data_IF_703858386699
#
_entry.id   IF_703858386699
#
_cell.length_a   1.000
_cell.length_b   1.000
_cell.length_c   1.000
_cell.angle_alpha   90.00
_cell.angle_beta   90.00
_cell.angle_gamma   90.00
#
_symmetry.space_group_name_H-M   'P 1'
#
loop_
_entity.id
_entity.type
_entity.pdbx_description
1 polymer ?
#
# COMPACT_ATOMS: atom_id res chain seq x y z
N UNK A 1 -34.16 -4.57 -8.56
CA UNK A 1 -33.10 -5.27 -9.05
C UNK A 1 -31.74 -4.84 -9.44
N UNK A 2 -31.31 -3.86 -9.19
CA UNK A 2 -29.93 -3.11 -9.07
C UNK A 2 -28.73 -3.85 -8.30
N UNK A 3 -29.68 -4.28 -6.77
CA UNK A 3 -28.75 -4.97 -5.83
C UNK A 3 -27.74 -6.01 -6.54
N UNK A 4 -28.47 -6.58 -7.09
CA UNK A 4 -27.75 -7.60 -7.44
C UNK A 4 -26.70 -7.77 -8.46
N UNK A 5 -26.08 -6.35 -8.55
CA UNK A 5 -25.04 -6.04 -9.52
C UNK A 5 -23.59 -6.63 -8.61
N UNK A 6 -23.82 -6.51 -7.19
CA UNK A 6 -22.45 -7.43 -6.45
C UNK A 6 -22.83 -9.00 -6.21
N UNK A 7 -23.48 -9.56 -6.08
CA UNK A 7 -23.49 -11.08 -6.58
C UNK A 7 -23.04 -11.50 -7.93
N UNK A 8 -23.65 -10.70 -8.59
CA UNK A 8 -22.77 -10.92 -10.19
C UNK A 8 -21.67 -10.40 -10.56
N UNK A 9 -20.83 -9.42 -10.05
CA UNK A 9 -19.62 -8.99 -9.82
C UNK A 9 -19.00 -10.20 -9.64
N UNK A 10 -19.21 -10.77 -7.56
CA UNK A 10 -18.50 -11.48 -6.97
C UNK A 10 -18.50 -12.52 -7.86
N UNK A 11 -19.70 -13.35 -8.76
CA UNK A 11 -19.67 -14.26 -9.55
C UNK A 11 -18.21 -14.51 -10.49
N UNK A 12 -18.40 -13.20 -11.21
CA UNK A 12 -17.12 -12.60 -12.47
C UNK A 12 -16.10 -13.11 -11.92
N UNK A 13 -15.63 -12.60 -10.64
CA UNK A 13 -14.56 -12.79 -10.41
C UNK A 13 -14.27 -14.38 -9.92
N UNK A 14 -14.88 -14.62 -9.53
CA UNK A 14 -15.06 -16.11 -9.00
C UNK A 14 -14.66 -17.34 -10.49
N UNK A 15 -15.28 -17.00 -11.28
CA UNK A 15 -14.71 -17.26 -12.80
C UNK A 15 -13.52 -16.92 -13.01
N UNK A 16 -12.59 -16.21 -12.76
CA UNK A 16 -11.64 -15.83 -13.22
C UNK A 16 -11.66 -14.29 -13.78
N UNK A 17 -12.69 -13.93 -14.22
CA UNK A 17 -13.31 -12.33 -15.21
C UNK A 17 -12.11 -11.38 -14.70
N UNK A 18 -11.08 -11.05 -15.30
CA UNK A 18 -10.55 -9.83 -14.64
C UNK A 18 -11.03 -8.69 -13.85
N UNK A 19 -10.78 -8.18 -13.24
CA UNK A 19 -11.65 -6.97 -12.28
C UNK A 19 -11.94 -5.75 -13.11
N UNK A 20 -11.57 -5.52 -13.94
CA UNK A 20 -11.80 -3.99 -15.29
C UNK A 20 -12.43 -4.99 -15.77
N UNK A 21 -12.96 -5.79 -16.20
CA UNK A 21 -14.37 -6.38 -17.27
C UNK A 21 -15.63 -6.61 -16.21
N UNK A 22 -14.98 -7.30 -14.93
CA UNK A 22 -16.04 -7.64 -13.88
C UNK A 22 -16.85 -6.29 -13.64
N UNK A 23 -16.10 -4.87 -13.40
CA UNK A 23 -16.86 -3.60 -12.77
C UNK A 23 -17.23 -3.38 -13.77
N UNK A 24 -17.57 -3.59 -15.10
CA UNK A 24 -18.39 -2.66 -16.00
C UNK A 24 -19.45 -3.53 -16.66
N UNK A 25 -19.04 -5.63 -16.63
CA UNK A 25 -20.15 -6.24 -17.38
C UNK A 25 -21.37 -6.29 -16.14
N UNK A 26 -21.52 -6.05 -14.84
CA UNK A 26 -22.01 -6.42 -13.82
C UNK A 26 -22.98 -5.30 -13.97
N UNK A 27 -22.59 -3.71 -13.92
CA UNK A 27 -23.76 -3.00 -13.59
C UNK A 27 -24.54 -2.99 -15.11
N UNK A 28 -23.63 -3.14 -16.35
CA UNK A 28 -23.87 -3.70 -17.54
C UNK A 28 -25.26 -4.19 -17.50
N UNK A 29 -24.65 -5.26 -17.41
CA UNK A 29 -26.23 -6.33 -18.06
C UNK A 29 -26.96 -5.97 -16.66
N UNK A 30 -27.06 -5.63 -15.68
CA UNK A 30 -28.12 -5.13 -14.61
C UNK A 30 -28.85 -3.75 -15.29
N UNK A 31 -28.47 -2.80 -15.91
CA UNK A 31 -29.12 -2.06 -16.43
C UNK A 31 -29.75 -2.23 -17.76
N UNK A 32 -29.16 -3.52 -18.70
CA UNK A 32 -29.81 -3.60 -19.95
C UNK A 32 -31.05 -4.46 -19.36
N UNK A 33 -30.96 -5.44 -18.58
CA UNK A 33 -31.96 -6.26 -18.14
C UNK A 33 -33.33 -5.71 -17.00
N UNK A 34 -33.00 -4.60 -16.62
CA UNK A 34 -33.98 -3.37 -16.09
C UNK A 34 -34.48 -2.30 -17.03
N UNK A 35 -34.26 -2.82 -18.07
CA UNK A 35 -34.83 -2.02 -19.21
C UNK A 35 -34.38 -0.63 -19.50
N UNK A 36 -33.40 0.10 -18.83
CA UNK A 36 -32.08 0.94 -18.88
C UNK A 36 -31.24 0.95 -19.66
N UNK A 37 -31.05 0.46 -20.95
CA UNK A 37 -29.91 0.32 -22.02
C UNK A 37 -29.64 1.29 -22.16
N UNK A 38 -30.11 2.45 -21.80
CA UNK A 38 -29.82 4.07 -22.69
C UNK A 38 -28.79 4.34 -21.79
N UNK A 39 -29.09 3.75 -20.19
CA UNK A 39 -28.06 4.45 -19.21
C UNK A 39 -26.35 3.90 -18.94
N UNK A 40 -26.33 2.52 -20.46
CA UNK A 40 -24.98 2.00 -20.54
C UNK A 40 -24.42 3.03 -20.89
N UNK A 41 -24.25 4.25 -21.78
CA UNK A 41 -24.06 5.15 -22.58
C UNK A 41 -23.23 6.31 -21.42
N UNK A 42 -23.87 5.88 -19.93
CA UNK A 42 -23.32 6.76 -18.97
C UNK A 42 -21.71 5.87 -18.28
N UNK A 43 -21.97 4.76 -18.60
CA UNK A 43 -20.93 4.13 -17.97
C UNK A 43 -19.41 4.19 -18.70
N UNK A 44 -19.85 4.46 -19.99
CA UNK A 44 -18.81 4.74 -21.22
C UNK A 44 -18.26 6.43 -20.58
N UNK A 45 -19.18 6.99 -20.28
CA UNK A 45 -18.81 8.83 -20.56
C UNK A 45 -18.10 8.60 -18.63
N UNK A 46 -18.34 8.05 -17.79
CA UNK A 46 -17.99 8.02 -16.28
C UNK A 46 -16.26 6.58 -15.87
N UNK A 47 -16.26 5.93 -17.36
CA UNK A 47 -14.80 5.75 -16.95
C UNK A 47 -14.06 7.09 -17.79
N UNK A 48 -14.32 7.40 -19.07
CA UNK A 48 -13.02 8.74 -19.65
C UNK A 48 -13.49 9.65 -18.64
N UNK A 49 -14.48 9.97 -17.57
CA UNK A 49 -14.89 11.20 -16.63
C UNK A 49 -13.88 11.24 -15.65
N UNK A 50 -14.05 9.60 -14.97
CA UNK A 50 -13.23 8.89 -14.35
C UNK A 50 -11.99 9.28 -13.86
N UNK A 51 -11.17 8.91 -15.61
CA UNK A 51 -9.93 9.00 -15.88
C UNK A 51 -8.88 10.85 -15.45
N UNK A 52 -10.14 11.77 -16.11
CA UNK A 52 -9.48 12.50 -16.58
C UNK A 52 -9.92 13.79 -15.09
N UNK A 53 -9.14 13.14 -14.62
CA UNK A 53 -8.72 13.74 -13.33
C UNK A 53 -7.25 14.64 -13.04
N UNK A 54 -7.18 16.27 -12.54
CA UNK A 54 -5.86 16.47 -12.44
C UNK A 54 -5.51 15.32 -11.01
N UNK A 55 -5.98 15.70 -9.86
CA UNK A 55 -5.07 14.65 -9.28
C UNK A 55 -4.76 13.10 -9.28
N UNK A 56 -5.49 12.29 -10.27
CA UNK A 56 -4.95 11.06 -10.69
C UNK A 56 -3.60 11.00 -11.36
N UNK A 57 -3.57 12.12 -11.98
CA UNK A 57 -1.73 12.46 -12.12
C UNK A 57 -0.72 12.17 -11.52
N UNK A 58 -1.29 11.83 -10.17
CA UNK A 58 -0.19 11.86 -9.20
C UNK A 58 0.14 10.41 -9.58
N UNK A 59 -0.58 9.30 -9.71
CA UNK A 59 -0.47 7.63 -9.64
C UNK A 59 0.95 7.87 -10.54
N UNK A 60 0.77 8.09 -12.14
CA UNK A 60 2.32 8.03 -13.12
C UNK A 60 3.10 8.83 -12.58
N UNK A 61 3.12 9.90 -11.81
CA UNK A 61 4.50 10.84 -11.99
C UNK A 61 5.34 9.94 -10.46
N UNK A 62 4.35 8.89 -9.01
CA UNK A 62 4.51 8.85 -8.52
C UNK A 62 5.41 7.31 -9.03
N UNK A 63 4.10 6.68 -9.60
CA UNK A 63 4.93 5.17 -10.02
C UNK A 63 6.67 5.58 -10.87
N UNK A 64 6.55 6.67 -11.84
CA UNK A 64 7.81 6.74 -12.79
C UNK A 64 8.68 6.98 -11.33
N UNK A 65 8.65 8.30 -10.49
CA UNK A 65 9.79 8.32 -9.24
C UNK A 65 10.50 7.12 -8.81
N UNK A 66 9.12 6.06 -7.94
CA UNK A 66 9.55 4.80 -7.60
C UNK A 66 10.42 4.14 -8.19
N UNK A 67 9.97 3.66 -9.95
CA UNK A 67 11.01 2.92 -10.68
C UNK A 67 12.11 4.02 -10.94
N UNK A 68 12.42 5.36 -11.13
CA UNK A 68 13.36 5.85 -11.26
C UNK A 68 14.61 5.66 -10.21
N UNK A 69 14.10 5.70 -8.77
CA UNK A 69 14.68 5.41 -7.35
C UNK A 69 15.23 4.39 -7.37
N UNK A 70 14.18 2.89 -7.56
CA UNK A 70 15.13 1.56 -8.11
C UNK A 70 16.16 1.45 -8.77
N UNK A 71 15.81 1.53 -9.80
CA UNK A 71 17.05 1.95 -11.43
C UNK A 71 17.88 2.67 -10.83
N UNK A 72 17.87 3.70 -10.31
CA UNK A 72 19.00 4.83 -9.84
C UNK A 72 19.52 4.45 -8.65
N UNK A 73 19.80 2.82 -8.28
CA UNK A 73 20.33 2.63 -7.20
C UNK A 73 19.56 3.34 -5.36
N UNK A 74 19.15 3.77 -5.39
CA UNK A 74 18.73 4.69 -4.47
C UNK A 74 17.91 3.17 -3.10
N UNK A 75 17.35 2.42 -3.70
CA UNK A 75 17.19 0.95 -2.93
C UNK A 75 18.23 0.56 -2.15
N UNK A 76 19.59 0.43 -2.83
CA UNK A 76 20.87 0.01 -2.00
C UNK A 76 21.37 0.84 -1.28
N UNK A 77 21.65 2.18 -1.35
CA UNK A 77 22.00 3.08 -0.14
C UNK A 77 20.87 2.87 1.19
N UNK A 78 19.95 2.93 1.03
CA UNK A 78 18.71 2.77 2.07
C UNK A 78 19.10 1.36 2.62
N UNK A 79 19.37 0.33 1.75
CA UNK A 79 20.25 -0.99 2.67
C UNK A 79 20.97 -0.27 3.69
N UNK A 80 22.40 0.14 2.87
CA UNK A 80 23.54 0.22 3.43
C UNK A 80 23.18 1.13 4.68
N UNK A 81 22.56 2.11 4.39
CA UNK A 81 22.12 3.29 5.76
C UNK A 81 21.44 2.43 6.39
N UNK A 82 20.41 1.36 6.50
CA UNK A 82 20.31 0.92 7.54
C UNK A 82 20.68 -0.25 8.31
N UNK A 83 22.09 -1.21 7.59
CA UNK A 83 22.62 -1.75 8.40
C UNK A 83 23.34 -1.20 8.59
N UNK A 84 24.03 -0.20 8.72
CA UNK A 84 25.07 1.20 9.39
C UNK A 84 24.16 0.96 10.93
N UNK A 85 22.99 1.67 10.81
CA UNK A 85 22.27 1.88 12.26
C UNK A 85 21.95 0.49 12.86
N UNK A 86 21.15 -0.44 11.96
CA UNK A 86 20.55 -1.54 12.59
C UNK A 86 21.35 -2.74 12.59
N UNK A 87 22.60 -3.26 11.63
CA UNK A 87 22.79 -4.25 11.64
C UNK A 87 23.44 -4.89 12.98
N UNK A 88 24.18 -3.61 13.66
CA UNK A 88 24.56 -4.61 15.14
C UNK A 88 23.78 -5.00 16.05
N UNK A 89 22.45 -5.00 15.80
CA UNK A 89 21.53 -5.46 16.93
C UNK A 89 21.09 -6.97 16.67
N UNK A 90 20.90 -7.82 17.80
CA UNK A 90 20.60 -8.82 17.57
C UNK A 90 19.64 -9.93 16.88
N UNK A 91 19.57 -10.19 16.07
CA UNK A 91 18.35 -10.50 14.74
C UNK A 91 18.91 -9.38 13.14
N UNK A 92 19.69 -8.48 13.28
CA UNK A 92 20.31 -7.52 12.96
C UNK A 92 20.23 -7.49 11.05
N UNK A 93 20.17 -8.34 10.23
CA UNK A 93 19.99 -8.10 9.17
C UNK A 93 17.84 -8.26 9.22
N UNK A 94 17.42 -8.73 10.19
CA UNK A 94 16.19 -8.83 9.86
C UNK A 94 15.53 -7.61 10.32
N UNK A 95 16.35 -6.64 11.18
CA UNK A 95 15.72 -5.17 11.10
C UNK A 95 15.92 -4.55 10.20
N UNK A 96 17.35 -4.93 9.40
CA UNK A 96 17.70 -3.82 8.70
C UNK A 96 16.58 -3.83 7.51
N UNK A 97 16.31 -5.31 7.35
CA UNK A 97 14.87 -5.67 6.36
C UNK A 97 13.80 -4.53 6.78
N UNK A 98 13.25 -4.89 7.63
CA UNK A 98 12.27 -3.78 7.87
C UNK A 98 12.53 -2.30 7.75
N UNK A 99 13.79 -2.09 8.59
CA UNK A 99 13.35 -0.50 8.75
C UNK A 99 14.49 0.06 7.09
N UNK A 100 14.56 -0.98 6.14
CA UNK A 100 15.11 -0.54 4.57
C UNK A 100 13.56 -0.80 3.79
N UNK A 101 12.62 -1.53 4.30
CA UNK A 101 11.25 -1.55 3.69
C UNK A 101 10.13 -0.22 4.72
N UNK A 102 10.24 0.41 5.53
CA UNK A 102 10.02 1.94 6.05
C UNK A 102 10.64 2.66 5.37
N UNK A 103 11.97 3.15 4.95
CA UNK A 103 12.34 4.04 4.03
C UNK A 103 11.98 3.69 2.69
N UNK A 104 11.75 2.70 2.33
CA UNK A 104 11.88 2.55 0.86
C UNK A 104 9.79 2.56 0.23
N UNK A 105 9.12 2.57 1.54
CA UNK A 105 8.05 2.23 1.61
C UNK A 105 7.52 4.53 0.90
N UNK A 106 8.48 5.28 1.58
CA UNK A 106 8.12 6.60 1.50
C UNK A 106 8.66 7.06 -0.25
N UNK A 107 8.87 5.50 -0.81
CA UNK A 107 9.21 5.98 -2.39
C UNK A 107 8.33 5.18 -3.31
N UNK A 108 8.18 4.08 -3.37
CA UNK A 108 7.86 2.75 -4.20
C UNK A 108 6.31 2.98 -3.80
N UNK A 109 5.66 3.44 -2.97
CA UNK A 109 4.17 2.92 -2.31
C UNK A 109 3.89 1.86 -2.79
N UNK A 110 4.09 0.59 -2.41
CA UNK A 110 3.47 -0.63 -3.52
C UNK A 110 4.34 -2.07 -2.45
N UNK A 111 3.62 -2.69 -1.97
CA UNK A 111 3.95 -3.92 -0.98
C UNK A 111 4.50 -4.62 -2.14
N UNK A 112 4.13 -5.36 -3.49
CA UNK A 112 4.85 -5.75 -4.68
C UNK A 112 5.95 -5.37 -5.14
N UNK A 113 6.41 -4.01 -5.45
CA UNK A 113 7.42 -3.62 -5.44
C UNK A 113 8.73 -3.47 -4.27
N UNK A 114 8.56 -3.21 -3.23
CA UNK A 114 9.09 -3.56 -2.06
C UNK A 114 9.69 -5.03 -1.51
N UNK A 115 8.72 -5.93 -2.02
CA UNK A 115 8.94 -7.14 -1.88
C UNK A 115 10.15 -7.32 -2.95
N UNK A 116 9.64 -6.78 -4.21
CA UNK A 116 10.73 -7.36 -5.32
C UNK A 116 12.18 -6.87 -4.91
N UNK A 117 12.22 -5.69 -4.83
CA UNK A 117 13.05 -4.69 -4.68
C UNK A 117 14.35 -4.68 -3.55
N UNK A 118 13.67 -4.92 -2.07
CA UNK A 118 14.17 -5.29 -0.98
C UNK A 118 14.61 -6.58 -0.64
N UNK A 119 13.70 -7.80 -1.38
CA UNK A 119 14.01 -9.18 -1.66
C UNK A 119 15.32 -9.37 -2.24
N UNK A 120 15.47 -9.17 -3.32
CA UNK A 120 16.33 -9.55 -4.16
C UNK A 120 17.49 -9.20 -3.94
N UNK A 121 17.75 -8.24 -2.70
CA UNK A 121 18.92 -8.13 -2.07
C UNK A 121 19.37 -8.88 -0.62
N UNK A 122 18.34 -8.97 0.01
CA UNK A 122 18.48 -8.45 1.61
C UNK A 122 17.70 -9.96 1.68
N UNK A 123 17.43 -11.34 0.88
CA UNK A 123 17.22 -12.55 1.03
C UNK A 123 18.54 -13.27 1.07
N UNK A 124 19.38 -13.07 -0.04
CA UNK A 124 20.48 -14.06 -0.40
C UNK A 124 21.37 -13.28 0.41
N UNK A 125 21.60 -12.66 0.81
CA UNK A 125 22.22 -11.40 2.25
C UNK A 125 21.77 -12.31 3.72
N UNK A 126 20.93 -11.81 4.12
CA UNK A 126 20.38 -13.12 5.16
C UNK A 126 20.37 -14.46 4.88
N UNK A 127 20.55 -15.01 4.25
CA UNK A 127 20.80 -16.78 3.64
C UNK A 127 22.52 -16.88 4.10
N UNK A 128 23.32 -15.72 3.57
CA UNK A 128 24.77 -15.81 3.57
C UNK A 128 25.07 -16.07 5.12
N UNK A 129 24.34 -14.99 6.19
CA UNK A 129 24.76 -14.71 7.12
C UNK A 129 24.12 -16.06 8.27
N UNK A 130 23.34 -17.16 7.44
CA UNK A 130 23.24 -18.40 8.38
C UNK A 130 21.30 -17.69 8.74
N UNK A 131 21.00 -17.02 8.37
CA UNK A 131 19.15 -17.02 7.97
C UNK A 131 18.73 -17.71 7.37
N UNK A 132 17.65 -18.70 8.00
CA UNK A 132 17.09 -19.88 6.89
C UNK A 132 15.91 -18.91 6.09
N UNK A 133 16.14 -19.60 4.89
CA UNK A 133 15.77 -18.78 3.50
C UNK A 133 14.58 -18.42 3.50
N UNK A 134 13.94 -19.24 3.77
CA UNK A 134 11.94 -19.15 4.36
C UNK A 134 11.91 -18.25 5.55
N UNK A 135 12.59 -17.66 6.38
CA UNK A 135 12.29 -16.95 7.39
C UNK A 135 12.75 -15.58 6.79
N UNK A 136 14.42 -15.39 5.48
CA UNK A 136 14.04 -13.75 4.73
C UNK A 136 13.13 -13.68 4.30
N UNK A 137 12.63 -14.76 3.17
CA UNK A 137 11.28 -14.38 2.62
C UNK A 137 10.26 -14.25 3.74
N UNK A 138 9.84 -14.39 4.78
CA UNK A 138 8.74 -14.35 5.01
C UNK A 138 8.83 -12.51 5.78
N UNK A 139 10.04 -12.63 6.23
CA UNK A 139 10.09 -10.56 7.06
C UNK A 139 10.12 -9.94 5.45
N UNK A 140 10.43 -10.48 4.97
CA UNK A 140 10.59 -9.40 3.32
C UNK A 140 9.26 -9.05 3.16
N UNK A 141 8.30 -10.09 2.91
CA UNK A 141 6.87 -10.14 2.73
C UNK A 141 6.02 -9.76 3.99
N UNK A 142 6.72 -9.54 4.89
CA UNK A 142 5.61 -8.74 6.25
C UNK A 142 6.05 -7.01 6.07
N UNK A 143 7.33 -7.48 5.99
CA UNK A 143 7.68 -5.79 6.39
C UNK A 143 7.20 -4.80 4.88
N UNK A 144 7.06 -5.69 3.85
CA UNK A 144 6.80 -4.90 2.92
C UNK A 144 5.28 -4.70 2.67
N UNK A 145 4.37 -4.60 3.54
CA UNK A 145 3.12 -4.31 3.77
C UNK A 145 3.11 -2.78 4.02
N UNK A 146 4.17 -2.39 4.60
CA UNK A 146 4.52 -0.79 5.50
C UNK A 146 4.74 -0.43 4.01
N UNK A 147 4.84 -0.78 2.98
CA UNK A 147 5.17 0.01 1.36
C UNK A 147 3.81 1.13 1.02
N UNK A 148 2.69 0.48 1.04
CA UNK A 148 1.43 0.94 0.59
C UNK A 148 1.07 2.23 1.86
N UNK A 149 1.54 1.79 3.19
CA UNK A 149 1.06 2.86 4.66
C UNK A 149 1.76 4.22 4.43
N UNK A 150 2.94 3.58 4.33
CA UNK A 150 3.72 5.08 4.48
C UNK A 150 3.89 5.93 3.45
N UNK A 151 3.07 7.48 3.35
CA UNK A 151 3.28 7.91 2.03
C UNK A 151 4.90 8.36 1.45
N UNK A 152 4.95 8.66 0.21
CA UNK A 152 3.68 8.68 -0.56
C UNK A 152 3.03 7.05 -0.95
N UNK A 153 2.07 6.86 -1.29
CA UNK A 153 0.55 6.06 -1.29
C UNK A 153 0.28 6.25 -2.06
N UNK A 154 0.07 5.25 -3.39
CA UNK A 154 -0.40 4.97 -4.21
C UNK A 154 -2.30 4.48 -3.78
N UNK A 155 -1.88 3.49 -3.21
CA UNK A 155 -3.73 2.76 -2.72
C UNK A 155 -4.52 4.55 -2.05
N UNK A 156 -3.68 5.44 -0.96
CA UNK A 156 -4.33 6.17 -0.52
C UNK A 156 -4.45 7.53 -1.51
N UNK A 157 -3.95 7.63 -3.01
CA UNK A 157 -4.47 8.36 -3.86
C UNK A 157 -5.75 8.12 -4.44
N UNK A 158 -6.00 6.60 -4.76
CA UNK A 158 -6.93 5.67 -5.27
C UNK A 158 -8.24 6.28 -4.49
N UNK A 159 -7.76 6.00 -2.90
CA UNK A 159 -9.10 6.20 -1.87
C UNK A 159 -9.62 7.56 -1.71
N UNK A 160 -8.49 8.77 -1.85
CA UNK A 160 -9.01 10.38 -1.91
C UNK A 160 -9.61 10.30 -2.72
N UNK A 161 -9.53 10.10 -4.52
CA UNK A 161 -10.27 10.46 -5.26
C UNK A 161 -11.61 9.29 -5.68
N UNK A 162 -12.01 8.36 -5.08
CA UNK A 162 -12.93 7.47 -5.38
C UNK A 162 -13.41 8.19 -4.10
N UNK A 163 -13.25 8.85 -3.18
CA UNK A 163 -14.44 8.80 -1.77
C UNK A 163 -14.44 10.26 -1.71
N UNK A 164 -13.45 11.32 -2.25
CA UNK A 164 -13.79 12.74 -2.45
C UNK A 164 -12.91 13.39 -1.41
N UNK A 165 -11.79 12.50 -0.97
CA UNK A 165 -11.17 12.86 0.30
C UNK A 165 -9.77 13.64 0.13
N UNK A 166 -9.09 14.33 1.20
CA UNK A 166 -7.75 14.74 0.80
C UNK A 166 -6.73 13.78 0.80
N UNK A 167 -6.07 13.84 -0.24
CA UNK A 167 -4.69 13.35 0.02
C UNK A 167 -3.70 13.53 0.33
N UNK A 168 -3.71 14.71 1.09
CA UNK A 168 -2.23 14.87 2.45
C UNK A 168 -3.13 14.67 3.45
N UNK A 169 -4.28 14.71 3.94
CA UNK A 169 -4.51 14.06 5.02
C UNK A 169 -4.86 12.76 5.23
N UNK A 170 -4.82 12.34 3.88
CA UNK A 170 -4.63 10.54 4.23
C UNK A 170 -2.89 10.27 4.30
N UNK A 171 -2.00 10.86 3.77
CA UNK A 171 -0.58 11.23 3.55
C UNK A 171 -0.32 10.57 5.19
N UNK A 172 -0.69 11.97 5.14
CA UNK A 172 -0.37 12.49 7.16
C UNK A 172 -0.48 11.35 8.23
N UNK A 173 -2.20 10.53 8.08
CA UNK A 173 -2.63 9.85 8.71
C UNK A 173 -2.43 8.70 8.65
N UNK A 174 -1.00 8.18 7.44
CA UNK A 174 -0.73 6.81 7.42
C UNK A 174 0.68 7.03 8.09
N UNK A 175 1.26 7.69 8.85
CA UNK A 175 2.69 8.38 8.77
C UNK A 175 2.72 6.92 10.46
N UNK A 176 2.27 7.23 11.19
CA UNK A 176 2.06 6.77 12.40
C UNK A 176 1.67 5.47 12.47
N UNK A 177 0.35 5.23 11.86
CA UNK A 177 0.27 3.38 11.47
C UNK A 177 1.06 2.78 10.56
N UNK A 178 2.42 3.26 9.70
CA UNK A 178 3.07 2.76 9.21
C UNK A 178 4.37 2.85 9.96
N UNK A 179 4.87 3.43 10.90
CA UNK A 179 5.92 3.43 11.72
C UNK A 179 5.58 2.21 13.20
N UNK A 180 4.28 2.16 13.12
CA UNK A 180 4.18 0.96 14.32
C UNK A 180 3.75 0.21 14.42
N UNK A 181 3.50 -0.28 12.40
CA UNK A 181 3.56 -1.51 12.06
C UNK A 181 5.16 -2.17 11.57
N UNK A 182 5.99 -1.28 11.84
CA UNK A 182 7.35 -1.51 11.51
C UNK A 182 7.99 -1.52 12.99
N UNK A 183 7.82 -1.21 13.92
CA UNK A 183 8.06 -1.24 15.33
C UNK A 183 7.24 -2.65 15.54
N UNK A 184 6.21 -2.81 15.40
CA UNK A 184 5.75 -3.98 16.08
C UNK A 184 6.46 -5.35 15.53
N UNK A 185 6.55 -5.00 14.12
CA UNK A 185 7.61 -6.41 13.61
C UNK A 185 9.10 -6.34 13.72
N UNK A 186 9.59 -5.15 14.61
CA UNK A 186 11.60 -5.25 15.09
C UNK A 186 10.64 -5.82 16.30
N UNK A 187 10.07 -5.38 16.85
CA UNK A 187 9.88 -6.11 18.76
C UNK A 187 9.81 -7.68 18.57
N UNK A 188 8.87 -8.40 17.51
CA UNK A 188 8.91 -9.56 17.20
C UNK A 188 10.32 -10.01 16.78
N UNK A 189 11.22 -9.91 15.62
CA UNK A 189 12.20 -9.85 15.63
C UNK A 189 12.86 -10.19 16.39
N UNK A 190 13.17 -9.19 17.50
CA UNK A 190 13.83 -8.93 19.29
C UNK A 190 13.30 -10.55 19.72
N UNK A 191 11.97 -10.92 19.78
CA UNK A 191 11.69 -11.42 20.37
C UNK A 191 12.26 -13.08 19.99
N UNK A 192 12.20 -13.24 19.22
CA UNK A 192 11.90 -14.29 17.65
C UNK A 192 13.84 -14.60 18.23
N UNK A 193 14.77 -13.52 18.14
CA UNK A 193 15.67 -13.61 17.69
C UNK A 193 16.50 -14.75 19.21
N UNK A 194 16.12 -14.32 20.59
CA UNK A 194 16.74 -15.31 21.63
C UNK A 194 16.81 -17.06 21.20
N UNK A 195 14.77 -17.19 20.83
CA UNK A 195 14.70 -18.28 20.82
C UNK A 195 14.80 -19.37 19.04
N UNK A 196 14.77 -18.41 18.69
CA UNK A 196 15.76 -19.52 17.51
C UNK A 196 17.21 -19.30 16.75
N UNK A 197 18.34 -18.76 17.83
CA UNK A 197 19.37 -19.16 17.84
C UNK A 197 20.21 -17.85 16.69
N UNK A 198 19.08 -16.95 16.27
CA UNK A 198 19.59 -16.10 15.32
C UNK A 198 20.94 -15.96 15.33
N UNK A 199 21.71 -15.75 13.61
CA UNK A 199 23.01 -15.12 13.75
C UNK A 199 23.72 -14.12 14.57
N UNK A 200 25.00 -14.06 15.04
CA UNK A 200 25.35 -13.11 15.81
C UNK A 200 25.18 -11.89 15.05
N UNK A 201 25.01 -10.97 15.90
CA UNK A 201 25.04 -9.36 15.27
C UNK A 201 26.28 -8.87 14.62
N UNK A 202 26.42 -8.17 13.30
CA UNK A 202 27.69 -7.64 12.40
C UNK A 202 28.15 -6.48 13.80
N UNK A 203 29.69 -6.25 13.83
CA UNK A 203 30.67 -5.49 14.85
C UNK A 203 29.58 -4.21 14.21
N UNK A 204 29.43 -3.56 15.57
CA UNK A 204 29.14 -1.83 15.20
C UNK A 204 29.54 -1.40 14.84
N UNK A 205 29.02 -0.55 14.04
CA UNK A 205 29.68 0.79 13.07
C UNK A 205 30.11 1.83 13.39
N UNK A 206 31.34 1.93 13.42
CA UNK A 206 31.61 3.42 13.81
C UNK A 206 30.92 4.25 13.19
N UNK A 207 30.98 5.56 13.87
CA UNK A 207 30.52 6.99 14.02
C UNK A 207 31.14 7.36 12.73
N UNK A 208 32.23 7.29 11.72
CA UNK A 208 32.83 7.62 10.99
C UNK A 208 32.12 6.85 9.55
N UNK A 209 31.95 5.71 10.16
CA UNK A 209 30.80 4.62 8.69
C UNK A 209 29.30 5.59 9.07
N UNK A 210 28.98 5.22 9.97
CA UNK A 210 27.54 5.54 9.93
C UNK A 210 27.23 6.97 9.12
N UNK A 211 28.50 8.22 9.31
CA UNK A 211 28.41 9.57 9.06
C UNK A 211 28.07 9.31 7.55
N UNK A 212 29.28 8.63 6.87
CA UNK A 212 29.55 7.94 5.37
C UNK A 212 28.46 7.07 4.62
N UNK A 213 27.21 6.27 5.80
CA UNK A 213 26.14 5.99 5.43
C UNK A 213 24.89 6.75 5.22
N UNK A 214 25.11 7.79 5.95
CA UNK A 214 23.93 8.82 6.06
C UNK A 214 24.34 9.73 5.08
N UNK A 215 25.61 9.91 4.45
CA UNK A 215 25.68 11.01 3.68
C UNK A 215 25.21 10.59 2.12
N UNK A 216 25.85 9.42 1.85
CA UNK A 216 25.35 8.67 0.79
C UNK A 216 23.71 8.35 0.91
N UNK A 217 23.14 8.08 2.13
CA UNK A 217 21.61 8.02 1.93
C UNK A 217 20.66 9.56 1.93
N UNK A 218 21.88 10.35 2.18
CA UNK A 218 20.94 11.37 2.49
C UNK A 218 20.00 12.26 1.04
N UNK A 219 20.71 11.56 0.05
CA UNK A 219 19.91 12.57 -1.47
C UNK A 219 18.53 11.41 -1.19
N UNK A 220 18.30 10.14 -1.28
CA UNK A 220 17.80 9.17 -1.38
C UNK A 220 16.57 9.76 -0.05
N UNK A 221 16.92 9.99 1.45
CA UNK A 221 16.33 9.95 2.03
C UNK A 221 15.60 11.61 1.89
N UNK A 222 15.71 12.43 1.32
CA UNK A 222 15.49 14.33 0.81
C UNK A 222 14.17 13.93 -0.06
N UNK A 223 13.71 12.58 -0.45
CA UNK A 223 12.49 12.80 -1.49
C UNK A 223 11.21 12.71 -0.65
N UNK A 224 10.97 11.82 0.45
CA UNK A 224 9.94 11.95 1.27
C UNK A 224 9.99 13.59 1.64
N UNK A 225 11.09 13.82 2.26
CA UNK A 225 10.98 14.87 2.83
C UNK A 225 10.63 16.03 2.13
N UNK A 226 11.23 16.21 0.82
CA UNK A 226 10.91 16.81 -0.71
C UNK A 226 9.04 16.84 -0.61
N UNK A 227 8.78 15.57 -0.88
CA UNK A 227 7.29 15.42 -1.29
C UNK A 227 6.13 16.07 0.17
N UNK A 228 6.21 15.45 1.01
CA UNK A 228 5.69 15.35 2.41
C UNK A 228 6.11 17.06 3.18
N UNK A 229 6.86 17.51 2.52
CA UNK A 229 7.16 19.26 3.43
C UNK A 229 6.83 19.85 2.37
N UNK A 230 6.87 19.48 0.64
CA UNK A 230 6.33 20.98 0.22
C UNK A 230 4.51 20.93 0.19
N UNK A 231 4.11 19.37 0.37
CA UNK A 231 2.53 19.29 0.24
C UNK A 231 2.45 20.27 1.97
N UNK A 232 3.36 19.48 3.25
CA UNK A 232 2.48 20.31 4.09
C UNK A 232 2.95 21.47 4.00
N UNK A 233 4.07 22.03 3.59
CA UNK A 233 3.90 23.73 3.59
C UNK A 233 3.09 24.39 2.04
N UNK A 234 2.37 24.05 1.86
CA UNK A 234 1.15 24.32 1.24
C UNK A 234 2.03 25.25 -0.29
N UNK A 235 3.43 24.55 -0.69
CA UNK A 235 4.24 24.72 -1.70
C UNK A 235 3.91 23.90 -3.21
N UNK A 236 2.94 22.67 -2.74
CA UNK A 236 2.95 21.40 -3.97
C UNK A 236 1.64 21.56 -3.39
N UNK A 237 0.73 21.15 -4.70
CA UNK A 237 -0.12 19.99 -4.41
C UNK A 237 0.27 18.58 -4.60
N UNK A 238 -0.53 17.62 -4.15
CA UNK A 238 0.18 16.05 -3.95
C UNK A 238 0.63 15.71 -6.21
N UNK A 239 -0.20 16.31 -6.72
CA UNK A 239 0.45 16.27 -8.31
C UNK A 239 1.56 16.96 -8.61
N UNK A 240 1.72 18.10 -7.63
CA UNK A 240 3.16 18.69 -8.45
C UNK A 240 4.16 18.12 -7.79
N UNK A 241 3.87 17.29 -6.38
CA UNK A 241 4.79 16.90 -5.13
C UNK A 241 5.56 15.91 -6.36
N UNK A 242 4.81 15.32 -6.96
CA UNK A 242 4.80 13.83 -7.74
C UNK A 242 5.92 13.93 -8.89
N UNK A 243 5.14 15.01 -9.44
CA UNK A 243 6.37 15.59 -10.77
C UNK A 243 7.41 15.59 -10.32
N UNK A 244 7.63 16.49 -9.17
CA UNK A 244 8.87 17.47 -8.44
C UNK A 244 9.68 16.15 -8.02
N UNK A 245 9.11 14.69 -7.31
CA UNK A 245 9.56 14.29 -7.05
C UNK A 245 10.24 12.99 -8.39
N UNK A 246 9.42 12.51 -9.27
CA UNK A 246 9.85 11.92 -10.82
C UNK A 246 11.64 13.27 -11.26
N UNK A 247 11.14 14.44 -11.44
CA UNK A 247 12.66 15.09 -11.76
C UNK A 247 13.57 14.98 -10.88
N UNK A 248 13.14 14.89 -9.63
CA UNK A 248 14.39 14.92 -8.67
C UNK A 248 15.01 13.36 -8.51
N UNK A 249 14.45 12.78 -8.98
CA UNK A 249 15.25 10.75 -9.06
C UNK A 249 15.61 10.44 -10.11
N UNK A 250 14.94 11.43 -11.11
CA UNK A 250 15.87 10.67 -12.76
C UNK A 250 16.97 12.32 -12.64
N UNK A 251 17.38 13.21 -11.87
CA UNK A 251 18.47 13.97 -11.74
C UNK A 251 19.45 13.28 -10.84
N UNK A 252 18.65 13.09 -9.82
CA UNK A 252 20.05 12.84 -8.85
C UNK A 252 20.39 10.91 -9.14
N UNK A 253 19.47 10.32 -9.78
CA UNK A 253 20.09 9.31 -10.47
C UNK A 253 20.53 9.11 -11.42
N UNK A 254 20.87 10.20 -12.35
CA UNK A 254 22.05 10.48 -13.26
C UNK A 254 23.01 10.95 -13.50
N UNK A 255 23.07 12.11 -12.73
CA UNK A 255 23.75 13.56 -12.54
C UNK A 255 24.49 13.17 -10.85
N UNK A 256 24.23 12.39 -9.90
CA UNK A 256 24.78 12.51 -8.76
C UNK A 256 25.36 11.01 -8.13
N UNK A 257 24.07 10.45 -8.38
CA UNK A 257 24.66 8.67 -8.36
C UNK A 257 25.15 8.00 -9.35
N UNK A 258 24.67 8.83 -10.59
CA UNK A 258 25.74 7.65 -11.48
C UNK A 258 25.58 6.39 -11.73
N UNK A 259 24.17 5.86 -11.28
CA UNK A 259 23.90 4.35 -11.22
C UNK A 259 22.92 4.19 -12.53
N UNK A 260 22.17 5.97 -13.02
CA UNK A 260 20.91 5.06 -14.26
C UNK A 260 21.43 5.84 -15.38
N UNK A 261 21.49 4.90 -16.33
CA UNK A 261 22.08 5.48 -17.73
C UNK A 261 21.09 6.17 -18.22
N UNK A 262 21.59 7.30 -19.38
CA UNK A 262 20.41 7.44 -20.81
C UNK A 262 19.42 6.91 -21.34
N UNK A 263 20.30 5.44 -21.52
CA UNK A 263 19.73 4.26 -22.41
C UNK A 263 18.64 3.50 -21.22
N UNK A 264 18.75 3.65 -20.08
CA UNK A 264 17.83 2.82 -18.89
C UNK A 264 16.36 3.60 -19.11
N UNK A 265 16.14 5.12 -19.67
CA UNK A 265 15.31 6.19 -19.68
C UNK A 265 13.72 5.52 -20.49
N UNK A 266 13.75 4.54 -21.37
CA UNK A 266 12.92 4.36 -22.08
C UNK A 266 12.35 3.29 -21.29
N UNK A 267 13.15 2.46 -20.91
CA UNK A 267 12.72 1.19 -20.07
C UNK A 267 11.60 1.41 -19.11
N UNK A 268 12.74 2.61 -17.88
CA UNK A 268 11.97 3.13 -17.26
C UNK A 268 10.33 3.36 -16.96
N UNK A 269 10.13 4.50 -18.07
CA UNK A 269 9.13 5.05 -18.45
C UNK A 269 7.92 4.27 -19.28
N UNK A 270 8.48 3.22 -20.07
CA UNK A 270 8.00 2.01 -20.50
C UNK A 270 7.29 1.07 -19.32
N UNK A 271 7.85 0.98 -18.07
CA UNK A 271 7.61 -0.04 -16.92
C UNK A 271 6.44 0.79 -16.16
N UNK A 272 6.87 2.37 -16.14
CA UNK A 272 6.13 3.13 -15.23
C UNK A 272 4.73 3.50 -16.26
N UNK A 273 4.76 3.84 -17.03
CA UNK A 273 3.57 3.64 -17.62
C UNK A 273 3.05 2.44 -17.98
N UNK A 274 3.38 1.17 -18.33
CA UNK A 274 2.48 0.13 -18.17
C UNK A 274 1.79 -0.10 -16.76
N UNK A 275 2.83 0.20 -15.55
CA UNK A 275 1.84 -0.17 -14.79
C UNK A 275 0.49 0.86 -14.16
N UNK A 276 0.83 2.31 -14.79
CA UNK A 276 -0.13 3.19 -14.26
C UNK A 276 -1.32 3.03 -15.14
N UNK A 277 -0.85 2.45 -16.84
CA UNK A 277 -2.37 2.41 -17.46
C UNK A 277 -3.22 1.33 -16.96
N UNK A 278 -2.74 0.06 -16.33
CA UNK A 278 -3.43 -0.45 -15.54
C UNK A 278 -4.45 0.09 -14.43
N UNK A 279 -3.85 0.81 -13.54
CA UNK A 279 -4.54 1.69 -12.47
C UNK A 279 -5.26 2.29 -12.74
N UNK A 280 -4.88 3.43 -14.06
CA UNK A 280 -6.21 4.12 -14.31
C UNK A 280 -7.26 3.66 -15.01
N UNK A 281 -7.11 2.46 -15.83
CA UNK A 281 -8.37 1.98 -16.42
C UNK A 281 -8.93 1.39 -15.21
N UNK A 282 -8.31 0.86 -14.24
CA UNK A 282 -9.68 0.20 -13.18
C UNK A 282 -10.19 1.40 -12.09
N UNK A 283 -9.65 2.76 -11.89
CA UNK A 283 -9.96 4.01 -11.40
C UNK A 283 -11.60 4.61 -12.68
N UNK A 284 -11.29 4.25 -13.90
CA UNK A 284 -12.01 4.88 -14.97
C UNK A 284 -13.22 3.37 -14.32
N UNK A 285 -12.84 2.59 -14.23
CA UNK A 285 -13.86 1.21 -14.42
C UNK A 285 -15.05 1.50 -13.37
N UNK A 286 -14.19 1.83 -12.01
CA UNK A 286 -15.06 1.98 -10.77
C UNK A 286 -15.44 3.17 -10.60
N UNK A 287 -15.26 4.27 -11.31
CA UNK A 287 -15.77 5.43 -11.23
C UNK A 287 -17.24 4.92 -11.83
N UNK A 288 -17.56 4.18 -13.27
CA UNK A 288 -18.53 4.21 -13.78
C UNK A 288 -19.21 2.97 -13.11
N UNK A 289 -18.59 2.41 -11.78
CA UNK A 289 -19.41 1.51 -10.90
C UNK A 289 -19.90 1.74 -9.44
N UNK A 290 -18.99 3.04 -9.06
CA UNK A 290 -19.97 3.68 -7.92
C UNK A 290 -20.77 4.39 -8.97
N UNK A 291 -21.15 5.27 -9.92
CA UNK A 291 -22.31 5.56 -10.09
C UNK A 291 -23.92 4.30 -10.07
N UNK A 292 -23.51 2.99 -10.50
CA UNK A 292 -24.46 2.12 -10.16
C UNK A 292 -24.58 2.64 -8.68
N UNK A 293 -23.60 1.97 -7.80
CA UNK A 293 -23.49 1.60 -6.38
C UNK A 293 -24.61 2.41 -6.17
N UNK A 294 -24.42 4.00 -6.30
CA UNK A 294 -24.86 4.96 -5.67
C UNK A 294 -26.33 5.01 -6.12
N UNK A 295 -27.12 4.74 -7.66
CA UNK A 295 -28.20 4.62 -8.10
C UNK A 295 -29.20 3.17 -7.46
N UNK A 296 -28.44 2.52 -7.18
CA UNK A 296 -28.65 1.13 -6.68
C UNK A 296 -29.34 1.68 -4.98
N UNK A 297 -28.92 2.20 -4.21
CA UNK A 297 -28.92 2.80 -2.52
C UNK A 297 -28.09 1.32 -1.70
N UNK A 298 -27.30 0.74 -2.24
CA UNK A 298 -26.61 -0.47 -1.96
C UNK A 298 -26.09 -0.17 -0.62
N UNK A 299 -25.43 1.25 -0.18
CA UNK A 299 -24.80 1.55 0.68
C UNK A 299 -26.05 1.49 1.79
N UNK A 300 -27.70 2.82 1.39
CA UNK A 300 -28.05 2.42 2.90
C UNK A 300 -28.95 0.95 3.02
N UNK A 301 -28.88 -0.01 1.94
CA UNK A 301 -29.66 -1.07 1.86
C UNK A 301 -28.01 -1.73 3.34
N UNK A 302 -27.48 -1.48 2.60
CA UNK A 302 -26.14 -2.15 3.55
C UNK A 302 -25.75 -1.57 5.23
N UNK A 303 -26.67 -0.27 5.31
CA UNK A 303 -26.20 0.17 6.74
C UNK A 303 -27.15 -0.17 6.85
N UNK A 304 -28.65 -0.18 6.45
CA UNK A 304 -29.76 -0.45 7.42
C UNK A 304 -29.89 -2.41 7.69
N UNK A 305 -28.73 -2.96 6.99
CA UNK A 305 -28.70 -4.55 7.35
C UNK A 305 -27.50 -4.50 8.74
N UNK A 306 -26.28 -4.01 8.15
CA UNK A 306 -25.44 -3.63 8.90
C UNK A 306 -25.51 -3.12 10.99
N UNK A 307 -26.66 -2.15 10.60
CA UNK A 307 -27.30 -2.00 11.72
C UNK A 307 -28.00 -2.73 12.50
N UNK A 308 -29.24 -3.41 11.36
CA UNK A 308 -29.99 -4.38 12.07
C UNK A 308 -28.76 -5.82 12.62
N UNK A 309 -27.76 -5.95 12.60
CA UNK A 309 -27.30 -6.91 13.23
C UNK A 309 -26.68 -6.90 14.69
N UNK A 310 -26.13 -5.65 14.87
CA UNK A 310 -25.78 -5.03 16.10
C UNK A 310 -26.25 -3.27 16.15
N UNK A 311 -26.22 -2.54 17.55
CA UNK A 311 -26.29 -1.09 17.48
C UNK A 311 -24.85 -0.63 18.32
N UNK A 312 -23.86 -1.79 18.42
CA UNK A 312 -22.24 -1.65 18.97
C UNK A 312 -21.64 -1.47 18.33
N UNK A 313 -20.62 -0.11 17.76
CA UNK A 313 -20.34 0.53 16.38
C UNK A 313 -18.75 -0.76 16.66
N UNK A 314 -18.26 -0.75 17.80
CA UNK A 314 -16.85 -1.98 18.31
C UNK A 314 -16.48 -3.18 17.85
N UNK A 315 -18.19 -3.54 17.52
CA UNK A 315 -18.80 -5.13 17.27
C UNK A 315 -18.49 -5.06 15.33
N UNK A 316 -18.93 -3.95 14.73
CA UNK A 316 -18.94 -3.38 13.90
C UNK A 316 -17.61 -3.37 13.02
N UNK A 317 -16.87 -2.62 14.16
CA UNK A 317 -15.45 -2.58 13.80
C UNK A 317 -14.62 -4.01 13.07
N UNK A 318 -14.67 -4.56 14.50
CA UNK A 318 -14.35 -5.74 14.63
C UNK A 318 -15.06 -6.36 12.96
N UNK A 319 -16.09 -6.53 12.69
CA UNK A 319 -16.72 -7.59 11.82
C UNK A 319 -16.16 -6.78 10.26
N UNK A 320 -15.67 -5.09 10.22
CA UNK A 320 -15.29 -5.00 9.06
C UNK A 320 -13.43 -5.60 9.07
N UNK A 321 -12.91 -5.08 10.01
CA UNK A 321 -11.61 -5.54 10.39
C UNK A 321 -11.21 -7.39 9.29
N UNK A 322 -12.13 -7.84 9.84
CA UNK A 322 -12.22 -9.67 9.23
C UNK A 322 -12.60 -9.45 8.04
N UNK A 323 -13.30 -8.95 7.71
CA UNK A 323 -14.27 -8.88 5.96
C UNK A 323 -12.67 -8.31 5.22
N UNK A 324 -12.40 -6.98 5.14
CA UNK A 324 -11.60 -6.49 5.20
C UNK A 324 -9.88 -7.19 5.06
N UNK A 325 -9.74 -7.53 5.78
CA UNK A 325 -8.56 -8.92 6.29
C UNK A 325 -8.53 -9.95 4.78
N UNK A 326 -9.51 -10.60 5.14
CA UNK A 326 -10.27 -11.58 4.15
C UNK A 326 -10.08 -10.86 2.62
N UNK A 327 -10.95 -10.03 2.42
CA UNK A 327 -11.06 -9.46 1.07
C UNK A 327 -9.19 -8.87 0.29
N UNK A 328 -8.43 -8.77 1.06
CA UNK A 328 -6.81 -8.14 1.08
C UNK A 328 -6.36 -9.74 0.70
N UNK A 329 -6.66 -11.15 1.08
CA UNK A 329 -6.33 -12.11 0.78
C UNK A 329 -6.53 -12.27 -0.64
N UNK A 330 -7.54 -12.06 -1.49
CA UNK A 330 -7.77 -12.22 -2.67
C UNK A 330 -7.72 -11.28 -3.83
N UNK A 331 -7.52 -9.67 -3.19
CA UNK A 331 -7.49 -9.01 -3.99
C UNK A 331 -6.53 -7.96 -3.80
N UNK A 332 -5.85 -7.40 -4.90
CA UNK A 332 -5.42 -6.13 -4.53
C UNK A 332 -5.75 -4.69 -3.79
N UNK A 333 -5.26 -4.13 -3.17
CA UNK A 333 -5.67 -3.26 -2.09
C UNK A 333 -6.11 -2.27 -3.01
N UNK A 334 -5.63 -1.89 -3.99
CA UNK A 334 -6.48 -0.65 -5.04
C UNK A 334 -7.78 -1.31 -5.49
N UNK A 335 -7.90 -2.40 -6.21
CA UNK A 335 -9.16 -2.90 -7.10
C UNK A 335 -10.29 -3.08 -5.45
N UNK A 336 -9.29 -3.23 -4.31
CA UNK A 336 -10.38 -3.59 -3.34
C UNK A 336 -10.98 -2.43 -2.68
N UNK A 337 -10.33 -1.28 -2.71
CA UNK A 337 -10.63 -0.13 -2.39
C UNK A 337 -11.58 0.75 -2.79
N UNK A 338 -11.22 0.46 -4.85
CA UNK A 338 -12.31 1.14 -5.41
C UNK A 338 -13.93 0.65 -5.46
N UNK A 339 -13.46 -0.66 -5.15
CA UNK A 339 -14.82 -1.62 -5.05
C UNK A 339 -15.82 -1.51 -3.45
N UNK A 340 -14.86 -1.73 -2.30
CA UNK A 340 -15.42 -1.45 -1.23
C UNK A 340 -15.72 0.14 -0.24
N UNK A 341 -14.88 1.01 -1.34
CA UNK A 341 -14.78 2.14 -0.42
C UNK A 341 -16.01 2.94 -0.65
N UNK A 342 -16.38 3.14 -1.94
CA UNK A 342 -18.06 3.79 -1.84
C UNK A 342 -19.30 2.46 -1.57
N UNK A 343 -18.91 1.64 -1.11
CA UNK A 343 -20.19 1.00 -0.20
C UNK A 343 -20.07 0.94 0.91
N UNK A 344 -18.91 0.89 1.77
CA UNK A 344 -18.72 0.64 2.96
C UNK A 344 -18.32 1.82 3.69
N UNK A 345 -17.62 3.28 2.84
CA UNK A 345 -17.28 4.34 3.29
C UNK A 345 -18.68 5.06 4.14
N UNK A 346 -19.46 5.17 3.05
CA UNK A 346 -21.07 6.01 3.85
C UNK A 346 -21.53 5.19 5.25
N UNK A 347 -21.45 4.19 5.36
CA UNK A 347 -22.11 3.29 6.49
C UNK A 347 -21.11 4.02 7.34
N UNK A 348 -20.22 3.58 7.33
CA UNK A 348 -18.85 3.94 9.15
C UNK A 348 -19.14 5.04 8.93
N UNK A 349 -19.10 6.31 8.01
CA UNK A 349 -19.11 8.03 8.18
C UNK A 349 -20.39 8.13 9.23
N UNK A 350 -22.11 7.35 8.64
CA UNK A 350 -23.14 7.35 9.52
C UNK A 350 -22.84 7.20 10.63
N UNK A 351 -22.21 6.40 11.20
CA UNK A 351 -21.58 5.26 12.49
C UNK A 351 -20.76 6.29 13.08
N UNK A 352 -20.39 7.63 12.86
CA UNK A 352 -19.50 8.47 13.45
C UNK A 352 -18.32 7.96 13.52
N UNK A 353 -17.69 7.21 12.44
CA UNK A 353 -16.00 6.67 12.04
C UNK A 353 -15.96 8.35 11.01
N UNK A 354 -14.88 8.64 11.14
CA UNK A 354 -13.97 9.73 10.85
C UNK A 354 -13.68 8.99 9.39
N UNK A 355 -13.75 9.96 7.90
CA UNK A 355 -13.56 9.49 6.55
C UNK A 355 -12.24 8.62 6.50
N UNK A 356 -11.43 10.08 6.50
CA UNK A 356 -9.98 9.37 7.19
C UNK A 356 -9.18 8.50 7.90
N UNK A 357 -10.00 8.48 8.84
CA UNK A 357 -9.84 7.18 9.75
C UNK A 357 -9.75 5.66 9.33
N UNK A 358 -11.10 6.08 8.93
CA UNK A 358 -11.90 4.86 8.00
C UNK A 358 -11.03 4.11 6.70
N UNK A 359 -10.57 5.46 5.89
CA UNK A 359 -9.38 5.41 4.93
C UNK A 359 -8.11 4.73 5.18
N UNK A 360 -7.94 4.38 6.69
CA UNK A 360 -6.25 4.22 7.33
C UNK A 360 -6.88 2.29 7.72
N UNK A 361 -7.97 2.34 7.99
CA UNK A 361 -8.41 0.73 8.13
C UNK A 361 -8.76 0.23 6.86
N UNK A 362 -9.54 0.70 6.18
CA UNK A 362 -9.32 -0.25 5.02
C UNK A 362 -7.75 -0.27 4.66
N UNK A 363 -7.16 0.38 4.35
CA UNK A 363 -5.67 0.54 3.55
C UNK A 363 -4.71 -0.67 4.34
N UNK A 364 -4.68 -0.31 6.11
CA UNK A 364 -3.83 -1.39 6.64
C UNK A 364 -4.31 -2.73 6.50
N UNK A 365 -5.95 -2.87 6.69
CA UNK A 365 -6.36 -4.56 6.52
C UNK A 365 -5.87 -5.07 5.09
N UNK A 366 -6.47 -4.22 3.86
CA UNK A 366 -6.08 -4.69 2.80
C UNK A 366 -4.50 -4.84 2.34
N UNK A 367 -3.49 -3.90 3.21
CA UNK A 367 -2.39 -4.44 2.65
C UNK A 367 -1.45 -5.58 3.49
N UNK A 368 -1.80 -5.67 4.36
CA UNK A 368 -1.48 -6.89 5.19
C UNK A 368 -2.00 -8.48 5.07
N UNK A 369 -3.83 -8.02 4.29
CA UNK A 369 -4.10 -9.28 3.88
C UNK A 369 -3.01 -9.42 2.45
N UNK A 370 -2.60 -8.70 1.67
CA UNK A 370 -1.61 -9.40 0.64
C UNK A 370 -0.78 -9.58 1.36
N UNK A 371 0.07 -9.62 2.17
CA UNK A 371 1.07 -10.69 2.75
C UNK A 371 0.71 -12.20 3.27
N UNK A 372 -1.18 -12.31 3.24
CA UNK A 372 -1.85 -13.39 4.44
C UNK A 372 -1.78 -14.49 3.50
N UNK A 373 -1.91 -15.62 3.68
CA UNK A 373 -2.40 -16.99 3.17
C UNK A 373 -4.18 -16.65 2.97
N UNK A 374 -4.93 -17.16 2.04
CA UNK A 374 -4.23 -18.90 1.06
C UNK A 374 -3.19 -18.29 -0.22
N UNK A 375 -3.66 -16.61 -1.13
CA UNK A 375 -3.20 -16.34 -1.91
C UNK A 375 -2.36 -15.16 -1.59
N UNK A 376 -2.60 -14.23 -1.51
CA UNK A 376 -1.87 -12.80 -1.18
C UNK A 376 -0.35 -12.68 -1.47
N UNK A 377 -0.62 -11.18 -2.48
CA UNK A 377 0.29 -11.67 -3.84
C UNK A 377 1.57 -11.21 -3.87
N UNK A 378 1.92 -10.70 -2.29
CA UNK A 378 3.34 -10.74 -1.90
C UNK A 378 3.99 -12.22 -1.40
N UNK A 379 3.06 -12.87 -0.88
CA UNK A 379 3.41 -13.83 -0.70
C UNK A 379 4.04 -14.74 -1.86
N UNK A 380 3.51 -14.67 -3.03
CA UNK A 380 4.25 -15.32 -4.34
C UNK A 380 4.89 -14.17 -5.45
N UNK A 381 4.96 -13.18 -4.96
CA UNK A 381 6.75 -12.20 -5.20
C UNK A 381 7.61 -12.97 -4.38
N UNK A 382 7.36 -12.86 -3.10
CA UNK A 382 8.46 -13.63 -2.13
C UNK A 382 8.94 -14.91 -2.60
N UNK A 383 8.19 -15.70 -3.00
CA UNK A 383 8.03 -17.08 -3.43
C UNK A 383 9.06 -16.87 -4.77
N UNK A 384 8.74 -15.88 -5.52
CA UNK A 384 9.58 -16.05 -6.61
C UNK A 384 11.08 -15.71 -6.72
N UNK A 385 10.87 -14.29 -5.75
CA UNK A 385 12.31 -14.06 -5.77
C UNK A 385 13.40 -14.82 -4.73
N UNK A 386 12.92 -15.43 -3.40
CA UNK A 386 13.24 -16.78 -2.52
C UNK A 386 13.74 -17.75 -3.46
N UNK A 387 12.82 -18.28 -4.08
CA UNK A 387 12.62 -19.71 -4.65
C UNK A 387 12.08 -20.60 -4.07
N UNK A 388 11.53 -20.05 -2.44
CA UNK A 388 11.23 -21.39 -1.84
C UNK A 388 10.07 -21.15 -1.87
N UNK A 389 8.77 -21.85 -1.33
CA UNK A 389 7.27 -22.15 -1.64
C UNK A 389 6.42 -21.52 -1.11
N UNK A 390 5.02 -21.29 -1.62
CA UNK A 390 4.40 -19.63 -1.11
C UNK A 390 4.02 -20.77 0.22
N UNK A 391 4.08 -21.84 0.69
CA UNK A 391 3.40 -22.97 2.13
C UNK A 391 3.93 -22.55 2.84
N UNK A 392 5.39 -22.42 2.43
CA UNK A 392 6.71 -22.67 3.21
C UNK A 392 6.45 -21.12 3.74
N UNK A 393 6.44 -20.29 3.03
CA UNK A 393 6.86 -19.39 3.52
C UNK A 393 5.30 -18.60 4.19
N UNK A 394 4.49 -19.03 3.97
CA UNK A 394 3.13 -18.84 4.48
C UNK A 394 3.21 -19.00 6.05
N UNK A 395 3.78 -21.13 6.45
CA UNK A 395 4.11 -20.76 7.32
C UNK A 395 5.23 -20.25 8.31
N UNK A 396 6.09 -19.26 7.89
CA UNK A 396 7.17 -18.69 8.41
C UNK A 396 6.43 -17.53 8.80
N UNK A 397 5.96 -16.73 7.97
CA UNK A 397 5.40 -15.43 7.97
C UNK A 397 4.42 -15.11 9.15
N UNK A 398 3.53 -16.33 9.83
CA UNK A 398 2.31 -16.45 11.05
C UNK A 398 2.42 -15.75 12.41
N UNK A 399 3.67 -15.35 12.81
CA UNK A 399 4.06 -14.80 13.73
C UNK A 399 4.34 -13.27 14.07
N UNK A 400 4.34 -13.08 12.25
CA UNK A 400 4.41 -11.09 11.61
C UNK A 400 2.90 -10.99 11.54
N UNK A 401 2.51 -11.79 11.08
CA UNK A 401 0.95 -11.67 10.60
C UNK A 401 -0.13 -11.40 11.95
N UNK A 402 0.38 -12.69 12.87
CA UNK A 402 -0.28 -12.29 14.30
C UNK A 402 0.11 -10.88 14.81
N UNK A 403 0.75 -10.43 14.37
CA UNK A 403 1.16 -8.95 15.52
C UNK A 403 0.82 -7.64 14.72
N UNK A 404 0.68 -7.75 13.34
CA UNK A 404 0.05 -6.85 12.31
C UNK A 404 -1.12 -7.00 12.11
N UNK A 405 -2.38 -8.06 12.92
CA UNK A 405 -3.07 -8.01 13.14
C UNK A 405 -3.19 -7.27 14.45
N UNK A 406 -3.26 -7.80 15.29
CA UNK A 406 -2.66 -6.78 16.87
C UNK A 406 -2.54 -5.03 16.38
N UNK A 407 -1.71 -4.66 15.58
CA UNK A 407 -1.64 -3.59 15.20
C UNK A 407 -2.97 -2.85 14.32
N UNK A 408 -3.34 -3.62 13.67
CA UNK A 408 -4.80 -3.33 13.02
C UNK A 408 -5.91 -2.87 13.73
N UNK A 409 -6.02 -4.13 15.22
CA UNK A 409 -6.92 -3.68 15.98
C UNK A 409 -6.59 -2.57 16.62
N UNK A 410 -5.56 -2.44 17.21
CA UNK A 410 -4.87 -1.13 17.85
C UNK A 410 -5.44 0.13 17.00
N UNK A 411 -4.76 0.35 15.31
CA UNK A 411 -5.30 1.51 14.65
C UNK A 411 -6.84 1.78 14.89
N UNK A 412 -7.82 0.42 14.30
CA UNK A 412 -8.77 0.72 14.41
C UNK A 412 -9.97 1.31 15.59
N UNK A 413 -9.32 0.76 16.86
CA UNK A 413 -9.89 1.17 17.89
C UNK A 413 -9.40 2.68 18.77
N UNK A 414 -7.98 2.81 18.27
CA UNK A 414 -7.56 4.18 18.94
C UNK A 414 -7.34 5.22 17.84
N UNK A 415 -8.72 5.63 17.41
CA UNK A 415 -8.32 6.82 15.70
C UNK A 415 -7.23 7.90 16.04
N UNK A 416 -6.81 8.56 17.11
CA UNK A 416 -5.86 8.67 17.62
C UNK A 416 -4.25 8.67 16.81
N UNK A 417 -4.00 7.38 17.09
CA UNK A 417 -3.05 6.59 16.28
C UNK A 417 -2.61 7.56 14.48
N UNK A 418 -4.19 7.49 14.17
CA UNK A 418 -4.19 7.93 12.62
C UNK A 418 -4.16 9.16 12.25
N UNK A 419 -5.35 10.19 13.22
CA UNK A 419 -5.71 11.63 13.05
C UNK A 419 -5.04 12.01 13.85
N UNK A 420 -4.29 11.79 14.75
CA UNK A 420 -3.40 12.93 15.60
C UNK A 420 -2.53 14.31 14.70
N UNK A 421 -2.03 13.65 13.39
CA UNK A 421 -1.27 14.30 13.00
C UNK A 421 -2.26 14.99 11.81
N UNK A 422 -3.38 14.56 11.24
CA UNK A 422 -4.15 15.32 10.28
C UNK A 422 -4.66 16.65 10.95
N UNK A 423 -5.05 16.21 12.31
CA UNK A 423 -5.85 16.87 13.32
C UNK A 423 -4.98 18.37 13.54
N UNK A 424 -3.56 18.23 14.43
CA UNK A 424 -2.78 18.81 14.57
C UNK A 424 -2.36 19.95 13.53
N UNK A 425 -2.02 19.51 12.23
CA UNK A 425 -1.55 19.97 10.90
C UNK A 425 -3.25 20.75 10.65
N UNK A 426 -4.09 20.61 10.53
CA UNK A 426 -5.66 21.22 10.03
C UNK A 426 -5.70 20.51 8.75
N UNK A 427 -5.49 19.42 8.34
CA UNK A 427 -5.68 18.79 7.58
C UNK A 427 -6.82 18.11 7.81
N UNK A 428 -7.39 17.04 8.51
CA UNK A 428 -8.37 17.06 8.83
C UNK A 428 -9.44 17.87 10.27
N UNK A 429 -10.52 18.16 9.96
CA UNK A 429 -11.54 18.57 10.95
C UNK A 429 -11.96 18.07 12.11
#
# INVERSE_FOLDING_TARGET
MLVWFLPLFLIFLLIGMPVFFSLLAAPGILLWLNGQARDGAMLYRNIYNGIDSFPLMAIPFFMLAGELMNRGGITLRLVEFSQAMMGHLRGGLAHVNILSSMLFAGLSGSAVADTSAIGSMLIPAMEKQGYSRKFAAAITAASSVIGPIIPPSGIMIIYAYVMGESVAALFLAGIVPGILVGISLMVVVRLMADRYNFPPATLKSNWKEKGRASLKAFFPLMTPVIILGGILGGIFTPTEASAVAAAYALFIGLFVLKDLEFRDIPKVFQKAALVSSVVLLLVGAAMAFKTVVSLSHAPEHLAAFVLGLTDNPYILLFLINILLFVVGMFLDAGPAIIILGPILGPVFVELGVHPVHFAIIMSVNLTVGLATPPMGLVLFVASSVSGERVETIAKAILPFLAVEAIVIFLITYFPSISMTIPLITGFAK
#
